data_IF_307184513193
#
_entry.id   IF_307184513193
#
_cell.length_a   1.000
_cell.length_b   1.000
_cell.length_c   1.000
_cell.angle_alpha   90.00
_cell.angle_beta   90.00
_cell.angle_gamma   90.00
#
_symmetry.space_group_name_H-M   'P 1'
#
loop_
_entity.id
_entity.type
_entity.pdbx_description
1 polymer ?
#
# COMPACT_ATOMS: atom_id res chain seq x y z
N UNK A 1 19.91 -28.87 23.69
CA UNK A 1 18.73 -28.38 23.82
C UNK A 1 19.18 -27.37 22.97
N UNK A 2 18.70 -27.31 21.37
CA UNK A 2 18.55 -26.06 20.61
C UNK A 2 16.96 -26.00 20.82
N UNK A 3 16.56 -24.55 21.10
CA UNK A 3 14.84 -24.55 21.01
C UNK A 3 14.79 -24.53 19.75
N UNK A 4 14.10 -25.47 18.96
CA UNK A 4 13.42 -25.53 17.79
C UNK A 4 11.89 -24.30 17.85
N UNK A 5 12.91 -22.62 17.31
CA UNK A 5 11.85 -22.09 17.49
C UNK A 5 11.36 -21.98 15.77
N UNK A 6 9.72 -21.89 15.96
CA UNK A 6 9.06 -22.12 14.85
C UNK A 6 9.48 -21.29 13.83
N UNK A 7 10.26 -21.17 13.24
CA UNK A 7 10.17 -20.21 11.84
C UNK A 7 8.87 -20.05 11.30
N UNK A 8 8.34 -19.21 11.70
CA UNK A 8 6.79 -18.78 10.92
C UNK A 8 7.51 -18.79 9.75
N UNK A 9 7.27 -19.42 9.05
CA UNK A 9 6.68 -19.47 7.11
C UNK A 9 6.04 -18.89 6.85
N UNK A 10 6.87 -17.01 6.57
CA UNK A 10 5.89 -15.84 6.43
C UNK A 10 5.46 -16.14 5.17
N UNK A 11 3.61 -16.59 5.23
CA UNK A 11 2.74 -16.62 4.21
C UNK A 11 3.54 -15.57 2.89
N UNK A 12 3.64 -15.76 1.66
CA UNK A 12 3.65 -14.21 0.95
C UNK A 12 2.28 -13.15 1.35
N UNK A 13 2.88 -12.43 1.80
CA UNK A 13 1.98 -11.49 2.41
C UNK A 13 1.12 -11.27 1.19
N UNK A 14 -0.27 -11.68 1.13
CA UNK A 14 -1.57 -11.59 -0.09
C UNK A 14 -1.06 -10.24 -0.06
N UNK A 15 -0.92 -9.80 -1.53
CA UNK A 15 -0.75 -7.83 -2.11
C UNK A 15 -1.71 -7.11 -2.18
N UNK A 16 -0.69 -5.86 -0.81
CA UNK A 16 -1.67 -5.51 0.27
C UNK A 16 -2.84 -4.56 -1.08
N UNK A 17 -4.14 -5.10 -0.25
CA UNK A 17 -5.48 -4.16 -1.42
C UNK A 17 -4.75 -2.57 -1.35
N UNK A 18 -4.47 -2.48 -2.74
CA UNK A 18 -4.42 -0.95 -2.91
C UNK A 18 -4.92 -0.60 -4.45
N UNK A 19 -5.49 0.78 -3.86
CA UNK A 19 -6.33 1.56 -5.27
C UNK A 19 -4.48 2.12 -6.21
N UNK A 20 -5.09 1.63 -7.01
CA UNK A 20 -4.41 2.13 -8.41
C UNK A 20 -5.14 3.75 -8.88
N UNK A 21 -4.23 4.38 -8.95
CA UNK A 21 -4.52 5.44 -9.47
C UNK A 21 -3.02 6.56 -10.86
N UNK A 22 -4.20 6.18 -12.13
CA UNK A 22 -3.15 6.84 -12.91
C UNK A 22 -3.51 8.41 -12.95
N UNK A 23 -2.49 9.01 -13.26
CA UNK A 23 -2.40 10.13 -12.88
C UNK A 23 -1.88 11.05 -14.69
N UNK A 24 -2.68 11.92 -14.61
CA UNK A 24 -2.22 12.44 -16.28
C UNK A 24 -1.47 11.20 -17.23
N UNK A 25 -1.60 10.29 -17.17
CA UNK A 25 -1.14 8.96 -18.34
C UNK A 25 0.49 9.07 -17.78
N UNK A 26 1.39 9.44 -16.91
CA UNK A 26 2.49 9.69 -16.77
C UNK A 26 2.95 9.24 -14.99
N UNK A 27 1.72 9.44 -14.27
CA UNK A 27 2.03 8.85 -12.53
C UNK A 27 1.28 7.67 -12.35
N UNK A 28 1.83 6.29 -12.00
CA UNK A 28 0.54 5.36 -11.42
C UNK A 28 0.97 5.80 -9.72
N UNK A 29 0.15 6.27 -8.84
CA UNK A 29 -0.22 6.38 -7.81
C UNK A 29 -0.69 4.83 -7.05
N UNK A 30 -0.03 4.51 -6.03
CA UNK A 30 -0.80 3.57 -5.18
C UNK A 30 -0.97 4.15 -4.05
N UNK A 31 -2.14 4.06 -3.64
CA UNK A 31 -2.49 3.96 -2.31
C UNK A 31 -3.45 2.87 -1.50
N UNK A 32 -2.64 2.42 -0.62
CA UNK A 32 -3.24 0.80 0.36
C UNK A 32 -4.63 1.13 1.16
N UNK A 33 -5.11 0.10 0.99
CA UNK A 33 -6.64 0.15 1.99
C UNK A 33 -6.62 0.72 3.59
N UNK A 34 -5.49 0.52 3.47
CA UNK A 34 -4.83 0.60 4.90
C UNK A 34 -4.89 1.95 5.43
N UNK A 35 -4.74 2.71 4.20
CA UNK A 35 -3.91 4.44 4.32
C UNK A 35 -5.63 5.01 4.59
N UNK A 36 -5.41 5.92 5.92
CA UNK A 36 -6.16 7.22 6.43
C UNK A 36 -6.71 7.80 5.40
N UNK A 37 -8.37 7.70 5.43
CA UNK A 37 -8.77 8.75 4.62
C UNK A 37 -8.36 10.00 4.53
N UNK A 38 -8.20 10.61 5.82
CA UNK A 38 -7.70 11.84 5.38
C UNK A 38 -6.25 12.22 4.84
N UNK A 39 -5.15 11.31 4.58
CA UNK A 39 -4.16 10.79 4.12
C UNK A 39 -4.09 10.46 2.88
N UNK A 40 -5.07 9.99 2.39
CA UNK A 40 -5.08 9.09 0.74
C UNK A 40 -5.88 10.79 0.37
N UNK A 41 -6.29 11.48 1.11
CA UNK A 41 -7.14 12.99 0.13
C UNK A 41 -6.32 13.88 0.31
N UNK A 42 -4.73 13.73 1.45
CA UNK A 42 -3.71 14.52 0.81
C UNK A 42 -2.65 14.26 -0.18
N UNK A 43 -2.90 13.14 -0.47
CA UNK A 43 -1.76 12.78 -1.53
C UNK A 43 -2.60 12.48 -2.66
N UNK A 44 -3.82 12.46 -3.02
CA UNK A 44 -4.33 13.04 -3.85
C UNK A 44 -4.32 14.68 -4.63
N UNK A 45 -4.56 15.28 -3.27
CA UNK A 45 -4.64 16.56 -3.43
C UNK A 45 -3.10 17.46 -3.53
N UNK A 46 -2.42 16.78 -3.42
CA UNK A 46 -0.75 17.26 -3.31
C UNK A 46 0.02 16.85 -4.73
N UNK A 47 -0.67 15.70 -5.62
CA UNK A 47 -0.38 15.21 -6.98
C UNK A 47 -1.43 16.34 -7.82
N UNK A 48 -1.99 17.23 -7.34
CA UNK A 48 -2.27 18.09 -8.75
C UNK A 48 -3.39 17.49 -9.19
N UNK A 49 -4.48 16.47 -8.72
CA UNK A 49 -5.62 16.25 -10.19
C UNK A 49 -6.79 17.34 -9.00
N UNK A 50 -7.19 17.75 -9.94
CA UNK A 50 -8.00 18.86 -9.90
C UNK A 50 -9.40 19.08 -10.53
#
# INVERSE_FOLDING_TARGET
>A
MVPDEPVAASLPAAPPAVIELEIAGKVRLRIPLTTPPTLAAAMVKALGVS
#
